data_IF_627486029038
#
_entry.id   IF_627486029038
#
_cell.length_a   1.000
_cell.length_b   1.000
_cell.length_c   1.000
_cell.angle_alpha   90.00
_cell.angle_beta   90.00
_cell.angle_gamma   90.00
#
_symmetry.space_group_name_H-M   'P 1'
#
loop_
_entity.id
_entity.type
_entity.pdbx_description
1 polymer ?
#
# COMPACT_ATOMS: atom_id res chain seq x y z
N UNK A 1 21.38 -17.05 -26.41
CA UNK A 1 19.55 -16.64 -26.85
C UNK A 1 19.40 -15.71 -25.94
N UNK A 2 18.35 -14.59 -26.86
CA UNK A 2 18.14 -13.43 -25.99
C UNK A 2 16.19 -13.35 -25.76
N UNK A 3 15.58 -13.19 -24.87
CA UNK A 3 14.11 -12.99 -24.97
C UNK A 3 13.80 -11.69 -24.54
N UNK A 4 12.56 -11.63 -25.12
CA UNK A 4 11.18 -10.71 -24.35
C UNK A 4 10.45 -11.04 -23.66
N UNK A 5 10.23 -10.92 -22.62
CA UNK A 5 9.22 -11.00 -21.50
C UNK A 5 8.15 -9.89 -20.99
N UNK A 6 6.94 -10.15 -20.81
CA UNK A 6 6.07 -9.06 -20.37
C UNK A 6 5.29 -9.73 -19.02
N UNK A 7 5.19 -8.76 -18.29
CA UNK A 7 4.52 -8.79 -17.03
C UNK A 7 3.29 -8.01 -17.09
N UNK A 8 2.09 -8.74 -16.80
CA UNK A 8 0.88 -8.39 -17.00
C UNK A 8 -0.55 -9.22 -15.77
N UNK A 9 -1.18 -8.48 -15.90
CA UNK A 9 -2.59 -9.48 -15.49
C UNK A 9 -3.47 -9.70 -16.45
N UNK A 10 -4.79 -10.94 -15.91
CA UNK A 10 -5.60 -11.32 -16.90
C UNK A 10 -6.82 -10.97 -16.37
N UNK A 11 -7.31 -10.76 -15.04
CA UNK A 11 -8.29 -10.09 -14.51
C UNK A 11 -8.24 -8.71 -13.47
N UNK A 12 -9.09 -7.81 -13.68
CA UNK A 12 -8.71 -7.07 -12.83
C UNK A 12 -9.04 -7.14 -11.43
N UNK A 13 -8.17 -6.73 -10.30
CA UNK A 13 -8.59 -7.07 -8.76
C UNK A 13 -9.87 -6.05 -8.48
N UNK A 14 -10.20 -7.16 -7.21
CA UNK A 14 -11.46 -6.15 -6.35
C UNK A 14 -12.68 -6.47 -7.28
N UNK A 15 -12.99 -6.80 -7.93
CA UNK A 15 -13.82 -7.15 -9.29
C UNK A 15 -14.66 -5.96 -9.94
N UNK A 16 -13.51 -4.67 -10.16
CA UNK A 16 -13.33 -3.91 -10.66
C UNK A 16 -12.87 -3.70 -12.61
N UNK A 17 -12.65 -2.29 -12.62
CA UNK A 17 -12.13 -2.25 -13.91
C UNK A 17 -10.50 -2.02 -14.83
N UNK A 18 -9.96 -1.50 -13.47
CA UNK A 18 -8.46 -1.35 -13.77
C UNK A 18 -8.03 -1.74 -12.89
N UNK A 19 -6.73 -1.55 -12.60
CA UNK A 19 -5.33 -1.45 -11.81
C UNK A 19 -4.42 -0.18 -11.57
N UNK A 20 -4.05 0.17 -10.82
CA UNK A 20 -2.74 0.99 -10.38
C UNK A 20 -1.46 0.32 -10.56
N UNK A 21 -0.85 0.82 -11.29
CA UNK A 21 0.51 0.00 -11.44
C UNK A 21 1.72 0.83 -10.31
N UNK A 22 2.35 -0.28 -9.61
CA UNK A 22 3.40 0.07 -8.54
C UNK A 22 3.85 -0.73 -8.37
N UNK A 23 5.44 -0.66 -7.52
CA UNK A 23 6.44 -1.52 -7.69
C UNK A 23 7.26 -1.76 -8.28
N UNK A 24 7.32 -0.24 -9.25
CA UNK A 24 9.00 0.03 -9.99
C UNK A 24 10.15 0.26 -9.91
N UNK A 25 9.59 0.72 -8.71
CA UNK A 25 11.14 1.55 -7.67
C UNK A 25 11.53 0.15 -6.96
N UNK A 26 10.72 -0.63 -6.54
CA UNK A 26 11.16 -2.09 -6.03
C UNK A 26 11.99 -2.80 -7.24
N UNK A 27 11.66 -3.06 -8.13
CA UNK A 27 11.79 -3.76 -9.58
C UNK A 27 13.35 -2.75 -9.30
N UNK A 28 13.85 -1.66 -9.47
CA UNK A 28 14.97 -1.45 -10.02
C UNK A 28 16.18 -1.67 -8.62
N UNK A 29 15.72 -1.74 -7.01
CA UNK A 29 15.84 -1.85 -5.88
C UNK A 29 16.96 -3.58 -6.36
N UNK A 30 15.87 -4.49 -7.10
CA UNK A 30 16.18 -5.54 -6.87
C UNK A 30 17.03 -6.37 -8.04
N UNK A 31 17.06 -5.13 -9.16
CA UNK A 31 17.85 -5.41 -10.12
C UNK A 31 19.40 -4.98 -9.95
N UNK A 32 19.53 -3.84 -9.65
CA UNK A 32 20.94 -3.16 -8.74
C UNK A 32 20.90 -4.23 -8.28
N UNK A 33 20.84 -4.59 -6.76
CA UNK A 33 21.35 -5.30 -5.91
C UNK A 33 21.18 -7.15 -6.68
N UNK A 34 21.20 -7.42 -7.08
CA UNK A 34 20.79 -9.24 -7.89
C UNK A 34 22.56 -9.53 -8.36
N UNK A 35 22.08 -10.27 -7.17
CA UNK A 35 23.98 -11.29 -7.25
C UNK A 35 23.11 -12.18 -6.28
N UNK A 36 24.52 -13.44 -6.95
CA UNK A 36 24.33 -14.68 -5.73
C UNK A 36 25.63 -14.98 -4.79
N UNK A 37 25.41 -14.92 -3.46
CA UNK A 37 26.76 -14.79 -2.52
C UNK A 37 27.00 -16.16 -2.66
N UNK A 38 28.40 -16.28 -2.17
CA UNK A 38 28.83 -17.94 -2.10
C UNK A 38 28.05 -18.56 -1.38
N UNK A 39 28.02 -17.93 0.04
CA UNK A 39 27.05 -19.16 0.88
C UNK A 39 25.82 -19.60 0.08
N UNK A 40 25.37 -18.82 -0.76
CA UNK A 40 23.68 -19.12 -1.56
C UNK A 40 23.98 -20.36 -2.60
N UNK A 41 25.52 -19.90 -3.53
CA UNK A 41 25.66 -20.79 -4.33
C UNK A 41 26.30 -21.81 -3.52
N UNK A 42 27.05 -22.11 -2.36
CA UNK A 42 27.41 -23.33 -2.00
C UNK A 42 25.85 -24.72 -1.39
N UNK A 43 25.23 -23.26 -0.68
CA UNK A 43 23.55 -24.27 -0.97
C UNK A 43 23.36 -24.61 -1.35
N UNK A 44 23.37 -24.09 -3.21
CA UNK A 44 22.65 -24.63 -4.07
C UNK A 44 23.56 -26.17 -4.40
N UNK A 45 24.25 -26.12 -4.43
CA UNK A 45 25.86 -27.01 -4.75
C UNK A 45 25.21 -28.24 -3.89
N UNK A 46 24.80 -27.99 -2.52
CA UNK A 46 24.53 -28.81 -1.49
C UNK A 46 23.25 -30.10 -1.89
N UNK A 47 22.87 -29.06 -2.85
CA UNK A 47 21.30 -30.15 -3.07
C UNK A 47 21.34 -31.72 -3.78
N UNK A 48 20.70 -32.21 -3.26
CA UNK A 48 20.69 -33.56 -4.03
C UNK A 48 19.83 -33.45 -4.90
N UNK A 49 19.96 -34.34 -5.88
CA UNK A 49 18.16 -34.56 -6.90
C UNK A 49 17.82 -36.07 -6.57
N UNK A 50 16.52 -36.19 -6.81
CA UNK A 50 16.10 -37.07 -6.36
C UNK A 50 16.44 -38.59 -6.77
N UNK A 51 16.78 -38.66 -7.76
CA UNK A 51 17.63 -39.89 -8.71
C UNK A 51 18.73 -40.05 -8.16
N UNK A 52 19.68 -39.36 -6.80
CA UNK A 52 21.11 -38.97 -7.06
C UNK A 52 22.06 -38.54 -7.54
N UNK A 53 23.20 -38.24 -7.24
CA UNK A 53 23.82 -36.81 -7.64
C UNK A 53 23.59 -35.88 -7.25
N UNK A 54 23.85 -34.55 -7.62
CA UNK A 54 23.96 -32.83 -7.24
C UNK A 54 22.88 -32.22 -7.91
N UNK A 55 22.15 -31.75 -7.45
CA UNK A 55 20.82 -30.42 -8.33
C UNK A 55 20.99 -30.07 -9.79
N UNK A 56 21.89 -29.47 -9.32
CA UNK A 56 22.56 -28.10 -10.55
C UNK A 56 24.28 -28.85 -10.93
N UNK A 57 24.11 -28.24 -12.05
CA UNK A 57 25.61 -28.39 -12.37
C UNK A 57 26.58 -27.81 -12.31
N UNK A 58 27.83 -28.07 -12.03
CA UNK A 58 28.72 -26.91 -11.91
C UNK A 58 29.24 -25.73 -12.36
N UNK A 59 28.79 -26.00 -13.69
CA UNK A 59 28.82 -24.95 -14.51
C UNK A 59 27.65 -23.45 -14.40
N UNK A 60 26.63 -24.03 -14.14
CA UNK A 60 25.63 -23.66 -13.85
C UNK A 60 25.96 -22.21 -12.58
N UNK A 61 26.62 -23.24 -11.95
CA UNK A 61 26.81 -23.28 -10.23
C UNK A 61 28.13 -21.69 -10.80
N UNK A 62 28.66 -22.05 -11.02
CA UNK A 62 29.76 -20.88 -11.68
C UNK A 62 29.10 -19.81 -12.44
N UNK A 63 28.63 -20.15 -13.00
CA UNK A 63 27.53 -18.75 -13.60
C UNK A 63 26.95 -18.10 -12.69
N UNK A 64 25.58 -18.50 -11.96
CA UNK A 64 25.50 -17.81 -10.60
C UNK A 64 26.29 -17.39 -9.87
N UNK A 65 27.37 -17.29 -9.73
CA UNK A 65 28.41 -16.76 -8.79
C UNK A 65 29.30 -15.53 -9.81
N UNK A 66 29.32 -15.95 -10.76
CA UNK A 66 29.91 -14.12 -11.93
C UNK A 66 28.73 -13.79 -12.41
N UNK A 67 27.75 -13.81 -11.97
CA UNK A 67 26.27 -13.43 -13.01
C UNK A 67 26.53 -11.62 -12.70
N UNK A 68 26.60 -10.78 -14.09
CA UNK A 68 26.52 -9.57 -13.86
C UNK A 68 24.75 -9.48 -14.92
N UNK A 69 23.66 -8.81 -14.74
CA UNK A 69 23.19 -8.73 -15.26
C UNK A 69 22.89 -7.88 -16.35
N UNK A 70 22.80 -7.85 -17.57
CA UNK A 70 22.84 -7.43 -18.74
C UNK A 70 21.04 -6.74 -19.44
N UNK A 71 20.13 -6.87 -18.83
CA UNK A 71 18.66 -7.21 -19.58
C UNK A 71 18.68 -5.86 -18.98
N UNK A 72 17.78 -5.39 -20.14
CA UNK A 72 17.34 -4.14 -20.37
C UNK A 72 15.87 -4.47 -19.67
N UNK A 73 15.14 -3.15 -18.96
CA UNK A 73 13.77 -3.20 -18.26
C UNK A 73 12.94 -2.24 -18.47
N UNK A 74 12.27 -2.15 -19.65
CA UNK A 74 11.07 -0.79 -19.46
C UNK A 74 10.01 -1.17 -18.44
N UNK A 75 9.35 -0.19 -17.69
CA UNK A 75 8.30 -0.10 -17.37
C UNK A 75 7.09 1.21 -17.62
N UNK A 76 5.86 0.76 -17.37
CA UNK A 76 5.02 1.86 -16.84
C UNK A 76 5.75 2.51 -15.72
N UNK A 77 4.79 3.88 -15.72
CA UNK A 77 5.57 5.06 -14.35
C UNK A 77 4.23 4.69 -13.57
N UNK A 78 4.66 4.24 -12.29
CA UNK A 78 4.00 4.37 -11.25
C UNK A 78 2.67 5.34 -11.13
N UNK A 79 1.34 4.76 -10.40
CA UNK A 79 0.52 5.40 -10.71
C UNK A 79 -0.28 5.80 -11.51
N UNK A 80 0.05 4.89 -13.13
CA UNK A 80 -0.46 4.75 -14.17
C UNK A 80 -1.87 3.99 -13.86
N UNK A 81 -2.57 4.14 -14.13
CA UNK A 81 -3.78 3.18 -14.88
C UNK A 81 -4.02 1.82 -15.52
N UNK A 82 -3.81 0.90 -15.40
CA UNK A 82 -3.71 -0.12 -16.32
C UNK A 82 -4.73 -0.98 -16.25
N UNK A 83 -4.84 -1.51 -17.66
CA UNK A 83 -6.13 -2.45 -17.89
C UNK A 83 -5.38 -4.16 -17.94
N UNK A 84 -6.49 -5.50 -18.09
CA UNK A 84 -6.29 -6.86 -18.29
C UNK A 84 -5.34 -7.20 -19.62
N UNK A 85 -3.94 -7.55 -19.73
CA UNK A 85 -3.55 -7.70 -21.00
C UNK A 85 -2.18 -6.87 -21.17
N UNK A 86 -2.32 -5.90 -20.66
CA UNK A 86 -1.38 -4.49 -21.12
C UNK A 86 0.11 -5.03 -20.28
N UNK A 87 0.97 -4.79 -21.13
CA UNK A 87 2.33 -4.70 -20.04
C UNK A 87 2.26 -3.69 -19.29
N UNK A 88 2.57 -4.12 -18.08
CA UNK A 88 3.21 -3.26 -17.12
C UNK A 88 4.79 -3.24 -16.96
N UNK A 89 5.61 -4.42 -17.27
CA UNK A 89 6.90 -4.34 -17.31
C UNK A 89 7.20 -5.29 -18.36
N UNK A 90 8.09 -5.03 -18.88
CA UNK A 90 9.23 -5.44 -20.51
C UNK A 90 10.15 -6.00 -19.67
N UNK A 91 11.13 -7.29 -19.81
CA UNK A 91 12.18 -7.49 -19.97
C UNK A 91 13.22 -8.06 -21.17
N UNK A 92 14.01 -7.62 -21.46
CA UNK A 92 14.51 -7.80 -22.90
C UNK A 92 16.15 -8.00 -22.48
N UNK A 93 16.14 -9.68 -22.85
CA UNK A 93 17.94 -10.40 -22.80
C UNK A 93 17.96 -11.51 -22.69
N UNK A 94 19.13 -11.98 -22.29
CA UNK A 94 19.16 -13.33 -21.78
C UNK A 94 18.76 -14.17 -21.39
N UNK A 95 17.98 -15.11 -22.11
CA UNK A 95 16.73 -15.72 -21.52
C UNK A 95 16.92 -16.68 -20.09
N UNK A 96 18.45 -17.47 -19.77
CA UNK A 96 18.39 -17.45 -18.62
C UNK A 96 18.28 -16.02 -17.28
N UNK A 97 18.87 -15.02 -17.26
CA UNK A 97 18.85 -14.09 -16.69
C UNK A 97 17.33 -13.30 -16.98
N UNK A 98 16.75 -13.43 -17.80
CA UNK A 98 14.80 -13.10 -17.60
C UNK A 98 13.98 -13.84 -16.49
N UNK A 99 14.45 -15.52 -17.09
CA UNK A 99 13.72 -16.29 -15.76
C UNK A 99 14.08 -16.25 -14.49
N UNK A 100 15.20 -15.78 -14.28
CA UNK A 100 15.89 -15.69 -12.69
C UNK A 100 15.27 -14.92 -12.07
N UNK A 101 14.83 -13.41 -12.90
CA UNK A 101 14.03 -12.57 -12.22
C UNK A 101 12.92 -12.68 -12.02
N UNK A 102 11.80 -13.71 -12.79
CA UNK A 102 10.35 -13.74 -13.06
C UNK A 102 9.95 -13.89 -11.21
N UNK A 103 10.20 -14.75 -10.88
CA UNK A 103 9.54 -14.52 -9.25
C UNK A 103 9.56 -12.98 -8.38
N UNK A 104 10.98 -12.70 -8.78
CA UNK A 104 11.05 -11.49 -7.70
C UNK A 104 10.72 -10.25 -8.04
N UNK A 105 10.14 -9.83 -9.61
CA UNK A 105 9.61 -8.76 -10.36
C UNK A 105 8.54 -9.28 -10.15
N UNK A 106 7.47 -10.46 -10.40
CA UNK A 106 5.98 -10.84 -10.10
C UNK A 106 5.76 -10.35 -8.67
N UNK A 107 6.40 -10.87 -7.63
CA UNK A 107 6.08 -10.14 -6.15
C UNK A 107 6.04 -9.07 -5.83
N UNK A 108 7.24 -7.70 -6.51
CA UNK A 108 7.17 -6.50 -6.50
C UNK A 108 5.85 -5.62 -7.04
N UNK A 109 5.59 -6.43 -8.20
CA UNK A 109 4.83 -6.04 -9.15
C UNK A 109 2.83 -6.35 -8.75
N UNK A 110 2.88 -7.36 -8.09
CA UNK A 110 1.65 -7.74 -8.10
C UNK A 110 1.19 -7.39 -6.57
N UNK A 111 2.09 -7.43 -5.31
CA UNK A 111 1.60 -7.04 -4.20
C UNK A 111 1.52 -5.37 -4.51
N UNK A 112 2.41 -4.55 -4.80
CA UNK A 112 2.38 -3.04 -4.52
C UNK A 112 1.39 -2.40 -5.74
N UNK A 113 1.22 -3.25 -7.17
CA UNK A 113 0.06 -3.04 -7.84
C UNK A 113 -1.61 -2.94 -7.15
N UNK A 114 -1.40 -4.28 -6.39
CA UNK A 114 -2.82 -4.72 -5.91
C UNK A 114 -3.26 -3.62 -4.44
N UNK A 115 -2.07 -3.13 -3.76
CA UNK A 115 -2.32 -1.95 -2.40
C UNK A 115 -2.07 -0.67 -3.40
N UNK A 116 -1.98 -0.38 -3.99
CA UNK A 116 -2.38 0.70 -4.59
C UNK A 116 -3.37 1.01 -5.30
N UNK A 117 -3.89 0.15 -6.03
CA UNK A 117 -5.25 0.08 -6.54
C UNK A 117 -6.17 -0.15 -5.44
N UNK A 118 -5.96 -0.94 -4.27
CA UNK A 118 -7.09 -0.44 -2.82
C UNK A 118 -7.16 1.02 -2.80
N UNK A 119 -5.79 1.02 -2.57
CA UNK A 119 -5.68 2.60 -1.90
C UNK A 119 -6.72 3.51 -3.13
N UNK A 120 -6.29 3.78 -3.94
CA UNK A 120 -7.09 4.44 -5.18
C UNK A 120 -9.02 4.41 -4.94
N UNK A 121 -8.94 3.14 -4.49
CA UNK A 121 -10.79 3.01 -4.32
C UNK A 121 -11.40 3.61 -3.08
N UNK A 122 -10.90 3.27 -2.43
CA UNK A 122 -10.70 4.08 -1.01
C UNK A 122 -10.66 5.82 -1.00
N UNK A 123 -9.72 6.05 -1.58
CA UNK A 123 -9.59 7.55 -1.59
C UNK A 123 -10.42 8.34 -2.54
N UNK A 124 -10.64 7.59 -3.59
CA UNK A 124 -12.12 8.00 -4.51
C UNK A 124 -13.74 8.29 -3.60
N UNK A 125 -13.64 6.73 -3.02
CA UNK A 125 -14.76 6.83 -2.14
C UNK A 125 -14.64 8.08 -1.20
N UNK A 126 -13.64 8.38 -0.39
CA UNK A 126 -13.96 9.29 0.35
C UNK A 126 -13.59 10.67 0.46
N UNK A 127 -13.43 11.21 -1.05
CA UNK A 127 -13.64 12.39 -1.47
C UNK A 127 -12.72 13.67 -0.50
N UNK A 128 -11.91 12.96 0.73
CA UNK A 128 -11.33 14.05 1.58
C UNK A 128 -9.70 12.58 2.03
N UNK A 129 -9.07 13.72 2.22
CA UNK A 129 -7.73 13.39 2.50
C UNK A 129 -7.87 11.50 3.29
N UNK A 130 -7.17 10.66 2.35
CA UNK A 130 -7.03 9.50 3.52
C UNK A 130 -5.44 8.85 3.69
N UNK A 131 -5.50 8.49 5.42
CA UNK A 131 -4.49 8.83 6.10
C UNK A 131 -4.34 6.57 6.34
N UNK A 132 -3.10 6.20 5.71
CA UNK A 132 -3.01 4.60 5.63
C UNK A 132 -2.69 4.32 7.37
N UNK A 133 -3.68 3.73 8.27
CA UNK A 133 -2.87 3.01 9.15
C UNK A 133 -2.99 1.79 9.51
N UNK A 134 -2.59 1.16 8.58
CA UNK A 134 -2.49 -0.22 8.86
C UNK A 134 -1.53 -1.41 9.11
N UNK A 135 -0.13 -0.41 9.24
CA UNK A 135 0.94 -1.40 9.65
C UNK A 135 1.25 -2.20 10.47
N UNK A 136 0.31 -2.45 11.68
CA UNK A 136 0.21 -3.07 12.60
C UNK A 136 -0.73 -4.78 12.05
N UNK A 137 -1.04 -4.36 10.84
CA UNK A 137 -2.22 -5.61 10.37
C UNK A 137 -1.30 -5.79 9.22
N UNK A 138 -0.09 -5.62 8.52
CA UNK A 138 0.31 -6.04 7.37
C UNK A 138 0.81 -6.97 7.32
N UNK A 139 1.38 -7.74 6.14
CA UNK A 139 1.75 -9.03 6.01
C UNK A 139 3.26 -8.60 6.68
N UNK A 140 3.88 -8.97 7.58
CA UNK A 140 5.37 -8.71 8.13
C UNK A 140 5.42 -7.13 7.70
N UNK A 141 6.94 -7.13 8.39
CA UNK A 141 7.68 -5.77 8.28
C UNK A 141 7.98 -5.29 7.06
N UNK A 142 8.65 -6.14 6.43
CA UNK A 142 8.96 -5.84 4.28
C UNK A 142 7.46 -5.41 3.95
N UNK A 143 6.69 -6.01 3.91
CA UNK A 143 5.08 -5.96 3.30
C UNK A 143 4.21 -4.78 4.10
N UNK A 144 4.52 -4.16 5.00
CA UNK A 144 3.98 -3.15 5.90
C UNK A 144 4.97 -1.90 5.20
N UNK A 145 6.18 -1.43 5.24
CA UNK A 145 7.08 -0.80 3.88
C UNK A 145 6.27 -0.57 2.63
N UNK A 146 6.19 -1.84 2.41
CA UNK A 146 5.73 -1.77 0.63
C UNK A 146 4.54 -1.02 0.35
N UNK A 147 3.49 -1.53 0.97
CA UNK A 147 2.22 -1.48 1.26
C UNK A 147 1.99 0.01 1.61
N UNK A 148 2.89 0.61 2.86
CA UNK A 148 2.32 2.20 3.04
C UNK A 148 3.16 2.56 1.70
N UNK A 149 3.69 2.49 0.94
CA UNK A 149 4.32 3.56 0.05
C UNK A 149 3.59 3.20 -1.14
N UNK A 150 3.05 1.99 -1.38
CA UNK A 150 2.11 1.85 -2.83
C UNK A 150 0.66 2.15 -2.42
N UNK A 151 -0.01 2.74 -0.89
CA UNK A 151 -1.04 3.61 -0.46
C UNK A 151 -1.04 4.90 -1.64
N UNK A 152 0.07 5.53 -1.16
CA UNK A 152 0.63 7.12 -1.85
C UNK A 152 0.58 7.05 -2.98
N UNK A 153 1.04 6.05 -3.39
CA UNK A 153 1.27 5.89 -5.04
C UNK A 153 -0.50 5.93 -5.27
N UNK A 154 -1.62 5.10 -4.51
CA UNK A 154 -2.50 4.94 -5.09
C UNK A 154 -3.68 6.58 -4.67
N UNK A 155 -3.09 6.90 -3.81
CA UNK A 155 -3.83 8.58 -3.43
C UNK A 155 -3.67 8.50 -2.21
N UNK A 156 -3.34 7.48 -1.18
CA UNK A 156 -3.35 8.18 0.17
C UNK A 156 -2.56 9.58 0.67
N UNK A 157 -3.09 10.50 1.47
CA UNK A 157 -2.47 12.07 1.44
C UNK A 157 -1.02 11.68 2.72
N UNK A 158 -1.49 10.53 3.57
CA UNK A 158 -0.51 10.27 4.43
C UNK A 158 -0.18 8.67 4.64
N UNK A 159 0.91 8.54 5.79
CA UNK A 159 0.76 7.04 6.26
C UNK A 159 1.41 7.18 7.97
N UNK A 160 1.00 6.09 8.70
CA UNK A 160 1.17 6.40 9.98
C UNK A 160 2.61 5.81 10.33
N UNK A 161 3.41 5.04 9.23
CA UNK A 161 4.72 4.33 8.95
C UNK A 161 5.72 5.61 8.84
N UNK A 162 5.86 5.90 9.99
CA UNK A 162 7.21 6.87 10.50
C UNK A 162 8.51 6.05 9.66
N UNK A 163 8.93 5.01 9.88
CA UNK A 163 10.29 4.15 9.44
C UNK A 163 9.72 4.86 7.46
N UNK A 164 8.75 4.30 6.62
CA UNK A 164 8.79 4.41 5.52
C UNK A 164 8.68 5.94 5.53
N UNK A 165 7.76 6.52 5.89
CA UNK A 165 8.13 8.14 6.12
C UNK A 165 9.79 8.33 5.95
N UNK A 166 10.52 8.41 6.61
CA UNK A 166 12.03 8.49 6.80
C UNK A 166 12.67 8.13 5.58
N UNK A 167 12.54 6.37 4.71
CA UNK A 167 12.79 5.77 3.53
C UNK A 167 12.44 6.32 2.47
N UNK A 168 11.65 6.38 2.44
CA UNK A 168 10.61 6.70 0.99
C UNK A 168 10.06 8.33 1.22
N UNK A 169 10.99 9.14 1.75
CA UNK A 169 10.32 10.80 1.89
C UNK A 169 8.69 10.90 1.80
N UNK A 170 7.78 10.29 2.30
CA UNK A 170 6.37 9.79 2.78
C UNK A 170 5.96 10.95 3.44
N UNK A 171 4.50 11.53 3.24
CA UNK A 171 4.05 12.63 4.66
C UNK A 171 3.98 11.64 5.95
N UNK A 172 4.04 12.07 6.68
CA UNK A 172 3.39 11.21 8.03
C UNK A 172 2.39 11.73 9.11
N UNK A 173 1.14 11.05 8.87
CA UNK A 173 0.19 11.74 10.45
C UNK A 173 0.28 10.98 11.26
N UNK A 174 -0.74 11.02 12.24
CA UNK A 174 -1.27 9.92 13.65
C UNK A 174 -2.11 11.06 14.41
N UNK A 175 -2.54 9.96 15.28
CA UNK A 175 -2.82 10.43 16.54
C UNK A 175 -2.64 9.92 17.61
N UNK A 176 -3.02 10.14 19.09
CA UNK A 176 -3.05 9.16 19.82
C UNK A 176 -3.73 7.87 19.95
N UNK A 177 -3.86 6.83 20.76
CA UNK A 177 -4.28 5.86 20.60
C UNK A 177 -5.52 5.73 21.99
N UNK A 178 -6.66 4.97 22.01
CA UNK A 178 -7.18 5.00 23.71
C UNK A 178 -6.20 4.93 24.73
N UNK A 179 -5.49 3.88 24.56
CA UNK A 179 -4.50 3.48 25.49
C UNK A 179 -3.60 5.25 26.60
N UNK A 180 -3.20 6.18 25.89
CA UNK A 180 -2.80 7.30 26.11
C UNK A 180 -4.20 7.91 26.99
N UNK A 181 -5.41 7.83 26.66
CA UNK A 181 -6.40 8.25 27.47
C UNK A 181 -6.54 7.17 28.59
N UNK A 182 -6.43 6.28 28.61
CA UNK A 182 -6.10 5.30 29.78
C UNK A 182 -5.36 5.23 30.42
N UNK A 183 -4.29 5.92 29.94
CA UNK A 183 -3.27 5.48 31.39
C UNK A 183 -3.21 7.39 32.16
N UNK A 184 -3.68 8.33 32.18
CA UNK A 184 -4.67 9.01 33.16
C UNK A 184 -5.64 8.20 33.58
N UNK A 185 -5.90 9.35 34.53
CA UNK A 185 -6.81 9.11 35.90
C UNK A 185 -8.21 9.54 35.50
N UNK A 186 -8.11 11.15 34.55
CA UNK A 186 -9.23 11.67 33.81
C UNK A 186 -9.20 11.79 32.68
N UNK A 187 -10.10 11.90 31.86
CA UNK A 187 -10.14 11.88 30.29
C UNK A 187 -9.27 13.13 30.01
N UNK A 188 -9.90 14.44 30.65
CA UNK A 188 -9.61 15.90 30.45
C UNK A 188 -8.24 16.53 30.51
N UNK A 189 -7.63 15.50 31.25
CA UNK A 189 -6.55 15.61 31.87
C UNK A 189 -5.47 14.82 30.70
N UNK A 190 -5.73 13.81 30.39
CA UNK A 190 -4.64 13.30 28.76
C UNK A 190 -4.81 13.95 27.74
N UNK A 191 -6.07 14.77 27.90
CA UNK A 191 -6.45 15.69 26.46
C UNK A 191 -5.25 17.13 26.65
N UNK A 192 -5.53 17.20 27.44
CA UNK A 192 -4.65 18.76 27.85
C UNK A 192 -3.15 18.47 27.61
N UNK A 193 -2.91 17.49 28.33
CA UNK A 193 -1.45 16.68 28.10
C UNK A 193 -0.91 16.58 26.58
N UNK A 194 -1.95 15.94 25.86
CA UNK A 194 -1.70 16.02 24.97
C UNK A 194 -1.67 16.97 23.89
N UNK A 195 -2.54 18.10 23.97
CA UNK A 195 -2.56 19.70 23.67
C UNK A 195 -1.21 20.46 23.53
N UNK A 196 -0.41 20.04 24.94
CA UNK A 196 0.55 20.80 25.21
C UNK A 196 1.70 20.60 24.38
N UNK A 197 1.77 19.18 24.08
CA UNK A 197 2.79 18.45 23.58
C UNK A 197 2.77 18.79 22.20
N UNK A 198 1.47 19.08 21.28
CA UNK A 198 0.83 18.95 19.99
C UNK A 198 0.37 19.95 19.49
N UNK A 199 0.24 20.87 20.03
CA UNK A 199 -0.40 22.63 20.20
C UNK A 199 -0.51 22.57 18.73
N UNK A 200 0.05 22.72 17.32
CA UNK A 200 -0.09 22.84 15.75
C UNK A 200 -0.88 21.65 15.45
N UNK A 201 -0.85 20.21 15.85
CA UNK A 201 -1.52 19.55 14.69
C UNK A 201 -2.61 18.52 16.16
N UNK A 202 -3.54 19.38 17.15
CA UNK A 202 -4.00 18.40 17.60
C UNK A 202 -5.16 17.92 17.43
N UNK A 203 -5.30 16.45 17.64
CA UNK A 203 -6.27 15.93 17.31
C UNK A 203 -6.84 14.60 18.24
N UNK A 204 -7.63 15.22 19.29
CA UNK A 204 -8.15 13.64 20.08
C UNK A 204 -9.36 12.95 19.47
N UNK A 205 -8.80 11.68 19.78
CA UNK A 205 -9.68 10.45 20.23
C UNK A 205 -10.81 10.93 21.16
N UNK A 206 -12.06 11.24 20.72
CA UNK A 206 -12.89 11.56 22.04
C UNK A 206 -14.31 10.54 22.08
N UNK A 207 -13.55 8.57 21.90
CA UNK A 207 -14.61 7.41 21.75
C UNK A 207 -13.93 6.60 23.41
N UNK A 208 -13.08 6.84 24.21
CA UNK A 208 -12.52 6.18 24.91
C UNK A 208 -13.31 5.95 26.07
N UNK A 209 -14.33 6.59 26.12
CA UNK A 209 -15.35 6.02 27.63
C UNK A 209 -16.67 6.06 26.67
N UNK A 210 -17.09 7.23 26.69
CA UNK A 210 -18.23 8.31 26.43
C UNK A 210 -18.00 9.20 25.37
N UNK A 211 -18.56 9.23 24.09
CA UNK A 211 -18.36 9.91 23.12
C UNK A 211 -19.10 11.50 23.30
N UNK A 212 -19.92 11.46 23.87
CA UNK A 212 -21.29 12.95 24.09
C UNK A 212 -19.53 13.44 25.24
N UNK A 213 -19.31 12.44 26.38
CA UNK A 213 -18.58 13.42 27.50
C UNK A 213 -17.54 13.51 26.85
N UNK A 214 -16.60 12.79 25.77
CA UNK A 214 -15.54 13.24 25.27
C UNK A 214 -15.61 14.57 24.38
N UNK A 215 -16.51 14.72 23.83
CA UNK A 215 -16.61 15.92 22.91
C UNK A 215 -16.43 17.20 23.82
N UNK A 216 -17.22 17.24 25.15
CA UNK A 216 -17.42 17.92 25.93
C UNK A 216 -16.13 18.13 26.09
N UNK A 217 -15.11 17.51 26.97
CA UNK A 217 -13.91 17.21 27.49
C UNK A 217 -12.81 18.23 25.92
N UNK A 218 -12.91 17.50 24.57
CA UNK A 218 -12.43 18.30 23.55
C UNK A 218 -13.04 19.70 23.32
N UNK A 219 -14.13 19.98 23.68
CA UNK A 219 -14.28 21.28 23.41
C UNK A 219 -14.04 22.07 24.27
N UNK A 220 -13.79 21.59 25.51
CA UNK A 220 -12.83 22.70 26.90
C UNK A 220 -11.81 22.63 26.51
N UNK A 221 -11.01 21.67 25.84
CA UNK A 221 -9.64 21.72 25.49
C UNK A 221 -9.61 22.59 24.83
N UNK A 222 -10.26 22.49 23.86
CA UNK A 222 -10.19 23.54 21.70
C UNK A 222 -10.17 24.60 22.55
N UNK A 223 -11.49 25.39 23.58
CA UNK A 223 -11.27 26.27 23.91
C UNK A 223 -10.77 26.91 24.87
N UNK A 224 -9.49 26.47 25.44
CA UNK A 224 -8.26 26.73 26.27
C UNK A 224 -7.32 26.78 25.03
N UNK A 225 -6.68 26.17 24.35
CA UNK A 225 -6.41 26.43 23.18
C UNK A 225 -6.74 27.90 21.95
N UNK A 226 -7.63 27.65 22.13
CA UNK A 226 -8.14 29.12 21.42
C UNK A 226 -7.85 30.22 22.13
N UNK A 227 -8.04 30.61 23.31
CA UNK A 227 -7.81 30.99 24.12
C UNK A 227 -6.40 31.87 24.08
N UNK A 228 -5.37 30.88 23.80
CA UNK A 228 -3.80 30.99 23.41
C UNK A 228 -3.56 31.45 22.45
N UNK A 229 -4.33 31.57 21.41
CA UNK A 229 -4.28 31.72 20.22
C UNK A 229 -3.48 30.25 19.21
N UNK A 230 -3.65 29.47 19.85
CA UNK A 230 -3.60 27.98 19.71
C UNK A 230 -4.70 27.72 18.83
N UNK A 231 -5.06 25.77 18.05
CA UNK A 231 -6.26 25.80 17.28
C UNK A 231 -6.45 24.17 17.85
N UNK A 232 -7.35 24.12 18.03
CA UNK A 232 -7.92 22.49 17.92
C UNK A 232 -8.03 22.01 16.73
N UNK A 233 -6.71 21.26 16.05
CA UNK A 233 -7.06 20.37 14.62
C UNK A 233 -7.96 19.88 14.17
N UNK A 234 -8.26 19.13 15.20
CA UNK A 234 -10.05 18.14 14.76
C UNK A 234 -10.01 17.18 16.29
N UNK A 235 -10.70 16.56 15.85
CA UNK A 235 -11.65 15.52 16.62
C UNK A 235 -11.40 13.70 16.46
N UNK A 236 -11.13 12.83 16.44
CA UNK A 236 -11.64 11.41 16.26
C UNK A 236 -12.36 10.73 16.82
N UNK A 237 -13.24 9.99 15.69
CA UNK A 237 -14.28 9.07 16.73
C UNK A 237 -13.93 7.76 15.27
N UNK A 238 -13.60 6.14 16.36
CA UNK A 238 -13.05 5.15 15.74
C UNK A 238 -13.86 4.25 16.20
N UNK A 239 -15.25 4.51 16.51
CA UNK A 239 -16.39 3.42 16.56
C UNK A 239 -17.75 3.80 16.94
N UNK A 240 -18.55 2.88 16.67
CA UNK A 240 -20.41 3.87 17.06
C UNK A 240 -20.93 3.75 15.78
N UNK A 241 -22.26 4.09 15.93
CA UNK A 241 -22.36 4.62 14.40
C UNK A 241 -21.81 6.14 13.79
N UNK A 242 -20.96 5.79 13.24
CA UNK A 242 -19.98 6.98 12.75
C UNK A 242 -20.64 8.08 12.14
N UNK A 243 -21.43 7.69 11.43
CA UNK A 243 -22.62 8.73 10.73
C UNK A 243 -23.22 9.65 11.66
N UNK A 244 -23.84 8.99 12.46
CA UNK A 244 -24.18 9.75 13.43
C UNK A 244 -23.79 10.28 14.44
N UNK A 245 -22.66 9.78 14.92
CA UNK A 245 -21.99 10.52 15.95
C UNK A 245 -21.01 11.90 14.92
N UNK A 246 -20.59 11.78 13.80
CA UNK A 246 -20.20 12.84 13.08
C UNK A 246 -20.89 14.23 13.12
N UNK A 247 -22.19 13.92 12.85
CA UNK A 247 -23.21 14.86 12.66
C UNK A 247 -23.66 15.40 13.87
N UNK A 248 -23.28 14.91 15.12
CA UNK A 248 -23.49 15.46 16.59
C UNK A 248 -22.31 16.12 16.96
N UNK A 249 -21.00 15.40 16.62
CA UNK A 249 -20.27 16.20 16.91
C UNK A 249 -20.00 17.58 16.00
N UNK A 250 -20.38 17.85 14.69
CA UNK A 250 -19.98 18.63 14.74
C UNK A 250 -21.00 19.74 14.88
N UNK A 251 -22.03 19.46 15.12
CA UNK A 251 -23.17 20.58 15.90
C UNK A 251 -22.68 20.83 16.83
N UNK A 252 -22.12 20.10 17.69
CA UNK A 252 -21.34 20.38 19.25
C UNK A 252 -20.28 21.32 19.27
N UNK A 253 -19.66 21.23 18.41
CA UNK A 253 -18.41 21.73 17.63
C UNK A 253 -18.83 23.38 17.09
N UNK A 254 -20.09 23.60 16.64
CA UNK A 254 -20.44 24.33 15.82
C UNK A 254 -21.11 25.12 16.84
N UNK A 255 -21.94 25.01 18.26
CA UNK A 255 -22.17 25.33 19.19
C UNK A 255 -21.09 26.02 19.96
N UNK A 256 -19.85 25.81 20.07
CA UNK A 256 -19.17 26.23 20.55
C UNK A 256 -17.90 27.06 20.60
N UNK A 257 -18.43 27.21 18.90
CA UNK A 257 -17.84 28.38 18.16
C UNK A 257 -16.15 27.50 17.79
N UNK A 258 -16.33 26.50 17.40
CA UNK A 258 -15.12 25.28 17.31
C UNK A 258 -15.44 25.16 15.53
N UNK A 259 -16.12 26.15 14.74
CA UNK A 259 -16.11 25.94 13.21
C UNK A 259 -14.86 24.81 12.14
N UNK A 260 -13.69 25.21 12.73
CA UNK A 260 -12.69 25.27 12.18
C UNK A 260 -12.27 23.81 12.20
N UNK A 261 -12.46 23.19 13.17
CA UNK A 261 -12.14 21.99 14.05
C UNK A 261 -12.93 20.69 13.18
N UNK A 262 -11.42 20.38 12.77
CA UNK A 262 -11.95 19.02 11.82
C UNK A 262 -12.44 17.71 12.40
N UNK A 263 -13.55 16.61 11.25
CA UNK A 263 -13.44 15.43 12.11
C UNK A 263 -12.94 14.31 11.00
N UNK A 264 -12.24 13.76 12.04
CA UNK A 264 -11.30 12.47 11.51
C UNK A 264 -11.93 11.27 11.74
N UNK A 265 -12.77 10.49 11.21
CA UNK A 265 -13.34 8.84 11.73
C UNK A 265 -12.46 7.83 10.91
N UNK A 266 -12.36 7.30 11.93
CA UNK A 266 -11.65 5.54 11.84
C UNK A 266 -12.50 4.82 12.09
N UNK A 267 -11.93 3.19 12.14
CA UNK A 267 -12.43 1.80 12.61
C UNK A 267 -12.17 0.57 11.14
N UNK A 268 -12.84 -0.18 11.25
CA UNK A 268 -12.93 -0.72 9.83
C UNK A 268 -13.40 -0.56 8.35
N UNK A 269 -12.65 0.57 7.99
CA UNK A 269 -13.03 1.39 6.67
C UNK A 269 -12.73 0.52 5.42
N UNK A 270 -13.41 0.70 4.40
CA UNK A 270 -13.46 0.38 3.37
C UNK A 270 -14.27 1.75 2.37
N UNK A 271 -13.76 1.26 0.94
CA UNK A 271 -14.46 1.92 -0.12
C UNK A 271 -16.49 2.23 0.16
N UNK A 272 -16.77 1.06 0.69
CA UNK A 272 -18.08 0.64 0.72
C UNK A 272 -18.33 1.39 1.95
N UNK A 273 -17.97 1.13 2.74
CA UNK A 273 -18.59 1.82 4.21
C UNK A 273 -18.53 2.88 4.44
N UNK A 274 -16.96 3.70 3.78
CA UNK A 274 -16.76 4.93 4.02
C UNK A 274 -18.30 5.95 2.62
N UNK A 275 -18.51 5.38 1.56
CA UNK A 275 -19.49 6.00 0.57
C UNK A 275 -20.81 5.85 1.29
N UNK A 276 -20.61 5.14 2.22
CA UNK A 276 -22.13 4.28 3.31
C UNK A 276 -22.19 5.80 3.63
N UNK A 277 -21.45 5.76 4.82
CA UNK A 277 -21.28 6.99 5.66
C UNK A 277 -21.13 8.52 4.88
N UNK A 278 -20.78 8.58 3.89
CA UNK A 278 -20.98 9.99 3.48
C UNK A 278 -22.22 9.95 2.97
N UNK A 279 -22.84 8.93 2.20
CA UNK A 279 -24.62 8.89 1.26
C UNK A 279 -25.62 9.65 2.87
N UNK A 280 -25.24 9.30 4.02
CA UNK A 280 -26.10 9.64 5.01
C UNK A 280 -25.42 10.91 5.41
N UNK A 281 -24.73 11.57 5.21
CA UNK A 281 -24.08 13.11 5.14
C UNK A 281 -23.68 13.22 6.14
N UNK A 282 -22.69 12.53 6.24
CA UNK A 282 -21.63 12.68 7.23
C UNK A 282 -20.77 13.88 7.35
N UNK A 283 -20.16 14.78 8.15
CA UNK A 283 -19.16 15.80 7.59
C UNK A 283 -17.97 15.88 8.24
N UNK A 284 -17.12 14.93 7.33
CA UNK A 284 -16.04 13.81 7.00
C UNK A 284 -14.76 14.97 6.68
N UNK A 285 -13.76 15.68 7.47
CA UNK A 285 -12.65 16.58 7.08
C UNK A 285 -11.56 15.29 6.74
N UNK A 286 -11.57 13.78 7.50
CA UNK A 286 -10.25 13.10 6.50
C UNK A 286 -10.67 11.62 7.12
N UNK A 287 -9.79 10.77 6.64
CA UNK A 287 -10.11 9.67 6.96
C UNK A 287 -8.99 8.45 7.31
N UNK A 288 -8.71 7.83 8.55
CA UNK A 288 -7.86 6.92 9.08
C UNK A 288 -8.34 5.71 8.46
N UNK A 289 -7.51 4.67 7.45
CA UNK A 289 -7.63 3.60 7.28
C UNK A 289 -6.83 2.76 7.35
N UNK A 290 -6.98 1.41 7.81
CA UNK A 290 -6.33 0.52 8.54
C UNK A 290 -6.44 -0.74 7.82
N UNK A 291 -6.56 -1.71 8.09
CA UNK A 291 -6.69 -2.87 8.07
C UNK A 291 -7.27 -3.91 6.54
N UNK A 292 -8.50 -3.33 5.94
CA UNK A 292 -8.84 -3.45 4.86
C UNK A 292 -8.05 -2.76 3.69
N UNK A 293 -7.36 -1.88 4.22
CA UNK A 293 -6.20 -1.07 3.06
C UNK A 293 -5.38 -1.60 3.02
N UNK A 294 -4.63 -1.86 3.78
CA UNK A 294 -3.26 -2.60 3.92
C UNK A 294 -3.23 -4.02 3.62
N UNK A 295 -4.10 -4.56 4.06
CA UNK A 295 -4.29 -5.74 3.16
C UNK A 295 -4.62 -6.28 2.54
N UNK A 296 -5.30 -5.71 1.44
CA UNK A 296 -5.65 -5.36 0.26
C UNK A 296 -7.09 -6.35 0.24
N UNK A 297 -7.98 -5.87 1.16
CA UNK A 297 -9.15 -7.13 1.51
C UNK A 297 -9.96 -7.15 0.50
N UNK A 298 -10.72 -8.36 0.45
CA UNK A 298 -10.84 -8.90 -0.88
C UNK A 298 -10.95 -9.42 -2.14
N UNK A 299 -9.22 -9.23 -2.07
CA UNK A 299 -8.65 -9.48 -2.96
C UNK A 299 -7.27 -9.98 -2.72
N UNK A 300 -6.66 -11.15 -2.31
CA UNK A 300 -5.31 -11.91 -1.70
C UNK A 300 -3.99 -11.23 -2.45
N UNK A 301 -4.50 -11.56 -3.53
CA UNK A 301 -3.16 -11.38 -4.79
C UNK A 301 -3.71 -10.85 -5.63
N UNK A 302 -2.70 -10.28 -6.55
CA UNK A 302 -2.73 -9.76 -8.30
C UNK A 302 -2.47 -11.19 -8.88
N UNK A 303 -3.74 -11.47 -9.53
CA UNK A 303 -2.78 -12.45 -10.92
C UNK A 303 -2.07 -12.74 -11.99
N UNK A 304 -1.47 -11.82 -11.71
CA UNK A 304 -0.13 -11.25 -13.07
C UNK A 304 0.83 -12.48 -13.18
N UNK A 305 1.19 -12.27 -14.33
CA UNK A 305 2.11 -13.47 -14.95
C UNK A 305 3.03 -12.58 -15.95
N UNK A 306 4.16 -13.45 -15.74
CA UNK A 306 5.25 -13.34 -16.64
C UNK A 306 5.57 -14.12 -17.47
N UNK A 307 5.54 -13.89 -18.87
CA UNK A 307 5.47 -14.12 -20.03
C UNK A 307 6.35 -13.85 -21.01
N UNK A 308 7.16 -15.17 -21.72
CA UNK A 308 7.77 -14.98 -23.09
C UNK A 308 6.91 -14.62 -24.26
N UNK A 309 7.24 -13.20 -24.72
CA UNK A 309 6.17 -12.68 -25.68
C UNK A 309 7.22 -12.83 -27.33
N UNK A 310 8.37 -12.25 -27.21
CA UNK A 310 9.21 -12.85 -28.21
C UNK A 310 10.44 -13.16 -28.02
N UNK A 311 11.67 -13.84 -29.23
CA UNK A 311 12.87 -14.06 -29.10
C UNK A 311 13.31 -13.63 -30.11
N UNK A 312 15.04 -13.81 -30.06
CA UNK A 312 16.10 -12.60 -31.09
C UNK A 312 16.18 -14.55 -31.74
N UNK A 313 16.07 -14.34 -32.93
CA UNK A 313 15.89 -15.14 -34.44
C UNK A 313 16.90 -14.15 -35.62
N UNK A 314 17.95 -14.53 -35.60
CA UNK A 314 18.90 -13.97 -36.69
C UNK A 314 18.54 -12.12 -36.67
N UNK A 315 18.93 -11.52 -35.37
CA UNK A 315 18.54 -10.30 -35.35
C UNK A 315 17.61 -9.57 -34.80
N UNK A 316 16.36 -10.64 -34.99
CA UNK A 316 15.15 -9.47 -34.92
C UNK A 316 14.35 -10.96 -34.51
N UNK A 317 13.69 -9.99 -33.65
CA UNK A 317 12.83 -10.65 -32.34
C UNK A 317 11.78 -11.09 -33.20
N UNK A 318 11.35 -12.22 -32.76
CA UNK A 318 10.32 -13.19 -33.57
C UNK A 318 9.10 -13.78 -32.37
N UNK A 319 8.30 -13.19 -32.78
CA UNK A 319 6.79 -13.24 -32.08
C UNK A 319 6.58 -15.08 -31.52
N UNK A 320 6.90 -15.33 -30.07
CA UNK A 320 6.28 -16.71 -29.40
C UNK A 320 4.72 -16.11 -28.80
N UNK A 321 4.15 -17.12 -29.23
CA UNK A 321 2.69 -17.51 -28.72
C UNK A 321 2.52 -18.63 -27.72
N UNK A 322 1.85 -18.61 -26.71
CA UNK A 322 1.69 -19.31 -25.34
C UNK A 322 -0.26 -20.00 -26.26
N UNK A 323 0.18 -20.82 -27.06
CA UNK A 323 -1.32 -21.71 -27.38
C UNK A 323 -2.71 -22.21 -26.54
N UNK A 324 -2.94 -21.90 -25.63
CA UNK A 324 -4.40 -22.62 -24.85
C UNK A 324 -5.45 -22.66 -25.51
N UNK A 325 -6.19 -23.98 -24.74
CA UNK A 325 -7.66 -24.26 -24.38
C UNK A 325 -8.58 -22.74 -24.09
N UNK A 326 -8.14 -22.31 -22.89
CA UNK A 326 -8.57 -21.34 -22.62
C UNK A 326 -8.00 -19.92 -22.98
N UNK A 327 -8.73 -19.39 -24.08
CA UNK A 327 -8.44 -18.04 -24.67
C UNK A 327 -7.82 -17.06 -23.51
N UNK A 328 -8.20 -17.03 -22.21
CA UNK A 328 -7.64 -15.96 -21.39
C UNK A 328 -6.15 -16.20 -21.06
N UNK A 329 -5.68 -17.55 -21.25
CA UNK A 329 -4.29 -17.72 -21.38
C UNK A 329 -3.49 -17.79 -22.73
N UNK A 330 -4.11 -17.43 -23.61
CA UNK A 330 -3.17 -17.10 -24.64
C UNK A 330 -2.34 -15.65 -24.65
N UNK A 331 -1.07 -15.55 -24.83
CA UNK A 331 -0.08 -14.13 -24.28
C UNK A 331 -0.18 -13.45 -25.61
N UNK A 332 -0.38 -11.98 -25.47
CA UNK A 332 0.34 -11.06 -26.77
C UNK A 332 1.65 -11.54 -27.10
N UNK A 333 1.44 -11.95 -28.07
CA UNK A 333 3.10 -11.82 -28.97
C UNK A 333 3.88 -10.39 -29.05
N UNK A 334 4.81 -10.67 -29.15
CA UNK A 334 5.64 -9.09 -29.74
C UNK A 334 6.30 -8.46 -28.60
N UNK A 335 7.11 -7.77 -29.00
CA UNK A 335 8.09 -6.32 -28.29
C UNK A 335 6.72 -5.56 -27.43
#
# INVERSE_FOLDING_TARGET
EEGCFHIFFREPPFKGGYAIASGMDHIAEVVENFSFSDESVEYLASIDAPGGGKLFNPDFLEYLRTLELTVEIDAVREGTVVFPNDPIVRVTGPIVQCQLLETQLLNCVNFETLAATKAARVCLAAETPVAEFGLRRAQGESGGMRASRACIVGGCASTSNVLAGREYGLPVSGTHAHAWVMAFDDELEAFRAYAKEFPTNCVLLVDTYDVAQGMKNAITVGLEMKARGEHLAGIRIDSGDLAWLAKMARRMLDEAGLDDCGIVLSNDLDEYTIQSILDEGAPVSSWGVGTKLITSEDCPSLGGVYKLSAELEDGKFVPKIKISENPVKITNPGL
#
